data_IF_411235074929
#
_entry.id   IF_411235074929
#
_cell.length_a   1.000
_cell.length_b   1.000
_cell.length_c   1.000
_cell.angle_alpha   90.00
_cell.angle_beta   90.00
_cell.angle_gamma   90.00
#
_symmetry.space_group_name_H-M   'P 1'
#
loop_
_entity.id
_entity.type
_entity.pdbx_description
1 polymer ?
#
# COMPACT_ATOMS: atom_id res chain seq x y z
N UNK A 1 8.85 -46.71 66.79
CA UNK A 1 9.27 -47.89 67.52
C UNK A 1 8.92 -48.19 68.85
N UNK A 2 8.50 -49.50 69.16
CA UNK A 2 7.62 -50.16 70.08
C UNK A 2 8.63 -50.91 70.98
N UNK A 3 8.31 -51.01 72.61
CA UNK A 3 9.54 -52.23 73.08
C UNK A 3 8.64 -52.88 73.57
N UNK A 4 8.98 -54.46 73.45
CA UNK A 4 8.46 -55.29 73.64
C UNK A 4 8.62 -56.50 74.83
N UNK A 5 7.85 -56.45 76.35
CA UNK A 5 8.55 -56.38 77.21
C UNK A 5 8.62 -57.97 77.39
N UNK A 6 8.04 -59.12 76.83
CA UNK A 6 7.92 -60.14 77.14
C UNK A 6 9.60 -60.06 76.34
N UNK A 7 10.24 -60.11 75.20
CA UNK A 7 11.21 -60.39 74.23
C UNK A 7 12.63 -59.26 74.69
N UNK A 8 12.47 -58.40 75.57
CA UNK A 8 13.27 -57.50 76.28
C UNK A 8 13.74 -56.73 74.93
N UNK A 9 13.28 -56.44 74.05
CA UNK A 9 13.84 -55.96 72.38
C UNK A 9 12.95 -54.84 71.81
N UNK A 10 13.57 -53.81 70.98
CA UNK A 10 12.64 -53.28 70.34
C UNK A 10 12.47 -53.47 68.66
N UNK A 11 10.92 -53.47 68.47
CA UNK A 11 9.99 -53.70 67.61
C UNK A 11 10.31 -51.92 66.33
N UNK A 12 11.04 -52.38 65.40
CA UNK A 12 10.29 -51.10 64.75
C UNK A 12 10.12 -51.19 63.28
N UNK A 13 8.82 -50.88 63.42
CA UNK A 13 7.91 -50.75 62.13
C UNK A 13 8.05 -49.30 61.15
N UNK A 14 8.19 -49.38 60.02
CA UNK A 14 8.78 -48.16 59.40
C UNK A 14 8.11 -49.12 57.96
N UNK A 15 7.87 -47.55 57.22
CA UNK A 15 7.63 -47.85 55.60
C UNK A 15 8.40 -46.80 55.21
N UNK A 16 8.86 -47.10 54.12
CA UNK A 16 9.93 -46.40 53.25
C UNK A 16 9.10 -45.24 52.70
N UNK A 17 9.47 -43.59 52.76
CA UNK A 17 9.33 -42.82 52.31
C UNK A 17 10.18 -42.18 50.77
N UNK A 18 9.02 -42.81 49.72
CA UNK A 18 9.34 -42.26 48.54
C UNK A 18 8.64 -41.52 47.48
N UNK A 19 9.40 -40.57 46.78
CA UNK A 19 8.31 -39.83 45.95
C UNK A 19 7.85 -39.89 44.82
N UNK A 20 8.89 -40.72 44.19
CA UNK A 20 8.51 -40.53 42.87
C UNK A 20 8.72 -42.79 42.82
N UNK A 21 8.20 -43.12 41.81
CA UNK A 21 8.33 -44.45 41.71
C UNK A 21 9.68 -45.48 41.04
N UNK A 22 10.53 -44.32 40.42
CA UNK A 22 11.59 -44.61 40.22
C UNK A 22 12.88 -44.62 41.17
N UNK A 23 12.16 -44.21 42.15
CA UNK A 23 13.09 -44.01 43.84
C UNK A 23 13.30 -45.83 44.04
N UNK A 24 12.40 -46.58 43.99
CA UNK A 24 12.11 -47.66 43.79
C UNK A 24 12.88 -48.78 43.53
N UNK A 25 13.65 -48.30 42.06
CA UNK A 25 14.95 -49.13 41.67
C UNK A 25 15.94 -48.82 42.27
N UNK A 26 16.15 -47.36 42.41
CA UNK A 26 17.44 -46.98 43.10
C UNK A 26 17.68 -47.57 43.94
N UNK A 27 16.73 -47.75 44.87
CA UNK A 27 16.60 -48.20 46.71
C UNK A 27 16.63 -50.25 46.17
N UNK A 28 16.38 -50.63 45.27
CA UNK A 28 15.99 -51.85 45.14
C UNK A 28 14.73 -53.16 45.66
N UNK A 29 14.15 -51.76 45.84
CA UNK A 29 12.71 -52.44 46.19
C UNK A 29 11.63 -52.39 45.13
N UNK A 30 11.16 -53.17 44.94
CA UNK A 30 9.63 -53.77 44.50
C UNK A 30 8.24 -53.39 44.88
N UNK A 31 7.49 -53.08 44.05
CA UNK A 31 6.03 -52.40 44.33
C UNK A 31 5.12 -53.59 44.92
N UNK A 32 5.70 -54.79 44.87
CA UNK A 32 5.52 -55.84 45.77
C UNK A 32 5.63 -55.93 47.01
N UNK A 33 6.65 -55.22 47.61
CA UNK A 33 7.57 -55.61 48.84
C UNK A 33 6.53 -54.43 49.80
N UNK A 34 5.68 -53.38 49.05
CA UNK A 34 4.97 -52.28 49.72
C UNK A 34 3.33 -53.52 50.15
N UNK A 35 3.02 -53.57 51.37
CA UNK A 35 1.71 -53.89 51.76
C UNK A 35 0.71 -53.46 51.11
N UNK A 36 -0.20 -53.87 50.93
CA UNK A 36 -1.54 -53.60 50.63
C UNK A 36 -2.68 -53.13 51.94
N UNK A 37 -2.36 -53.39 52.81
CA UNK A 37 -2.93 -52.65 54.25
C UNK A 37 -2.40 -51.47 54.52
N UNK A 38 -1.22 -50.94 54.17
CA UNK A 38 -0.64 -50.08 54.32
C UNK A 38 -1.08 -49.03 53.43
N UNK A 39 -0.95 -47.04 53.35
CA UNK A 39 -1.21 -46.41 52.57
C UNK A 39 0.36 -45.76 51.60
N UNK A 40 0.78 -46.29 51.94
CA UNK A 40 2.43 -46.01 51.31
C UNK A 40 2.04 -46.68 49.20
N UNK A 41 1.67 -47.57 49.28
CA UNK A 41 1.62 -47.90 47.83
C UNK A 41 0.44 -46.83 47.54
N UNK A 42 -0.75 -46.52 47.80
CA UNK A 42 -1.33 -45.79 47.68
C UNK A 42 -1.19 -44.34 46.97
N UNK A 43 -0.59 -43.64 48.37
CA UNK A 43 0.70 -42.68 48.17
C UNK A 43 1.12 -42.30 46.92
N UNK A 44 1.95 -43.42 47.04
CA UNK A 44 3.05 -43.45 45.72
C UNK A 44 2.79 -43.73 44.45
N UNK A 45 1.39 -44.01 44.33
CA UNK A 45 0.45 -44.21 42.64
C UNK A 45 -0.28 -42.73 42.55
N UNK A 46 -0.65 -42.31 43.57
CA UNK A 46 -1.48 -41.14 43.23
C UNK A 46 -0.31 -39.90 43.40
N UNK A 47 0.62 -39.77 43.80
CA UNK A 47 2.12 -38.59 43.32
C UNK A 47 2.49 -38.57 42.02
N UNK A 48 2.34 -40.32 41.85
CA UNK A 48 3.09 -40.59 40.28
C UNK A 48 2.12 -40.00 39.25
N UNK A 49 0.58 -40.24 39.73
CA UNK A 49 -0.06 -39.90 39.08
C UNK A 49 -0.48 -38.30 38.39
N UNK A 50 -0.31 -37.31 39.34
CA UNK A 50 -0.45 -36.14 39.92
C UNK A 50 0.12 -35.15 38.84
N UNK A 51 2.31 -36.14 39.32
CA UNK A 51 3.22 -35.29 38.55
C UNK A 51 3.20 -35.64 37.40
N UNK A 52 2.15 -36.35 36.64
CA UNK A 52 2.05 -37.05 34.84
C UNK A 52 1.16 -35.68 35.21
N UNK A 53 -0.29 -35.36 35.49
CA UNK A 53 -1.24 -34.67 35.04
C UNK A 53 -0.63 -33.12 34.83
N UNK A 54 0.48 -32.84 35.77
CA UNK A 54 0.58 -31.70 36.03
C UNK A 54 2.04 -31.59 34.83
N UNK A 55 2.72 -32.35 34.24
CA UNK A 55 3.74 -32.18 33.44
C UNK A 55 2.64 -31.82 31.83
N UNK A 56 1.71 -33.02 31.97
CA UNK A 56 1.25 -32.95 30.57
C UNK A 56 0.45 -31.39 30.34
N UNK A 57 0.06 -30.56 32.14
CA UNK A 57 -0.55 -29.87 31.16
C UNK A 57 0.51 -28.57 31.12
N UNK A 58 1.58 -28.36 31.94
CA UNK A 58 2.63 -27.88 31.25
C UNK A 58 3.01 -28.03 29.77
N UNK A 59 3.21 -29.31 29.61
CA UNK A 59 3.70 -29.51 28.13
C UNK A 59 2.09 -29.08 27.25
N UNK A 60 0.98 -28.90 27.70
CA UNK A 60 0.20 -28.45 26.66
C UNK A 60 0.37 -26.71 26.82
N UNK A 61 0.70 -26.35 27.63
CA UNK A 61 0.75 -24.65 28.17
C UNK A 61 1.96 -24.41 26.95
N UNK A 62 2.98 -24.82 27.08
CA UNK A 62 4.32 -24.33 26.59
C UNK A 62 4.04 -24.56 25.06
N UNK A 63 3.20 -25.98 24.43
CA UNK A 63 3.03 -25.53 23.02
C UNK A 63 1.88 -24.55 22.58
N UNK A 64 0.72 -24.62 23.45
CA UNK A 64 -0.35 -23.10 23.37
C UNK A 64 0.48 -21.79 23.55
N UNK A 65 1.45 -21.84 23.82
CA UNK A 65 2.18 -20.34 23.93
C UNK A 65 3.40 -20.21 23.02
N UNK A 66 3.69 -21.36 22.24
CA UNK A 66 4.28 -21.43 21.39
C UNK A 66 3.33 -20.87 19.93
N UNK A 67 2.27 -21.57 20.06
CA UNK A 67 0.99 -21.30 18.98
C UNK A 67 0.79 -19.55 19.18
N UNK A 68 0.44 -19.02 20.36
CA UNK A 68 0.10 -18.10 20.44
C UNK A 68 1.43 -16.89 19.95
N UNK A 69 2.54 -17.20 20.21
CA UNK A 69 3.52 -16.51 19.77
C UNK A 69 3.52 -16.49 18.25
N UNK A 70 3.57 -17.62 17.87
CA UNK A 70 3.71 -17.56 16.22
C UNK A 70 2.30 -16.94 15.49
N UNK A 71 1.48 -16.81 16.24
CA UNK A 71 0.34 -15.94 15.55
C UNK A 71 0.19 -14.40 15.71
N UNK A 72 0.92 -14.33 17.11
CA UNK A 72 1.03 -13.01 17.59
C UNK A 72 2.25 -12.39 16.69
N UNK A 73 2.74 -12.99 16.07
CA UNK A 73 4.17 -12.60 15.18
C UNK A 73 3.33 -12.31 13.81
N UNK A 74 2.51 -13.36 13.19
CA UNK A 74 1.80 -13.47 11.93
C UNK A 74 1.09 -12.50 11.84
N UNK A 75 0.06 -12.13 12.67
CA UNK A 75 -0.82 -10.49 13.10
C UNK A 75 0.10 -9.29 12.94
N UNK A 76 1.35 -9.49 13.32
CA UNK A 76 1.98 -8.03 13.73
C UNK A 76 2.67 -7.81 11.72
N UNK A 77 2.80 -8.82 11.00
CA UNK A 77 3.31 -8.81 9.82
C UNK A 77 2.15 -8.39 9.06
N UNK A 78 0.70 -9.08 9.24
CA UNK A 78 -0.04 -8.60 8.67
C UNK A 78 -0.79 -7.10 9.00
N UNK A 79 -0.26 -6.65 10.46
CA UNK A 79 -0.41 -5.19 10.50
C UNK A 79 0.13 -4.14 9.92
N UNK A 80 1.38 -4.55 9.93
CA UNK A 80 2.71 -3.78 9.08
C UNK A 80 2.39 -3.63 7.76
N UNK A 81 1.86 -4.91 7.18
CA UNK A 81 1.67 -4.85 5.47
C UNK A 81 0.17 -3.91 4.94
N UNK A 82 -0.74 -4.07 6.10
CA UNK A 82 -2.13 -3.13 6.11
C UNK A 82 -1.51 -1.96 6.51
N UNK A 83 -0.92 -1.44 7.51
CA UNK A 83 -0.54 0.26 7.92
C UNK A 83 0.47 0.65 6.96
N UNK A 84 1.29 -0.05 6.00
CA UNK A 84 2.23 0.31 4.95
C UNK A 84 1.38 0.77 3.74
N UNK A 85 0.18 -0.05 3.36
CA UNK A 85 -0.57 0.27 2.39
C UNK A 85 -1.63 1.65 2.65
N UNK A 86 -2.09 1.72 3.82
CA UNK A 86 -2.92 2.96 4.47
C UNK A 86 -1.89 4.34 3.97
N UNK A 87 -0.88 3.75 4.71
CA UNK A 87 0.38 5.14 4.23
C UNK A 87 0.75 5.62 2.79
N UNK A 88 0.64 4.15 2.12
CA UNK A 88 1.12 4.69 0.38
C UNK A 88 -0.23 5.45 -0.23
N UNK A 89 -1.73 5.49 0.65
CA UNK A 89 -2.94 5.77 -0.16
C UNK A 89 -3.14 7.59 0.51
N UNK A 90 -3.11 7.26 2.00
CA UNK A 90 -3.48 8.87 2.72
C UNK A 90 -1.97 9.19 3.33
N UNK A 91 -2.05 10.37 3.70
CA UNK A 91 -0.57 10.84 4.67
C UNK A 91 -0.47 10.25 5.99
N UNK A 92 0.68 10.42 6.12
CA UNK A 92 1.18 9.43 7.75
C UNK A 92 0.09 10.50 8.98
N UNK A 93 0.04 11.33 9.30
CA UNK A 93 -0.55 12.27 10.15
C UNK A 93 -1.84 12.34 10.34
N UNK A 94 -2.42 12.49 8.90
CA UNK A 94 -3.83 12.13 8.92
C UNK A 94 -4.36 10.66 8.48
N UNK A 95 -3.99 9.51 8.61
CA UNK A 95 -3.73 8.01 8.82
C UNK A 95 -4.06 7.67 9.94
N UNK A 96 -2.94 8.16 11.32
CA UNK A 96 -2.60 8.09 12.67
C UNK A 96 -4.03 8.80 13.17
N UNK A 97 -4.52 9.87 12.43
CA UNK A 97 -5.66 10.57 13.29
C UNK A 97 -7.20 9.44 13.27
N UNK A 98 -7.28 9.27 11.85
CA UNK A 98 -8.48 8.06 11.70
C UNK A 98 -7.86 6.90 12.26
N UNK A 99 -6.81 6.67 12.57
CA UNK A 99 -6.76 5.31 13.15
C UNK A 99 -6.96 5.68 14.88
N UNK A 100 -7.10 6.77 15.41
CA UNK A 100 -7.31 7.10 16.61
C UNK A 100 -9.30 6.85 17.00
N UNK A 101 -9.92 6.85 15.77
CA UNK A 101 -11.08 7.07 15.79
C UNK A 101 -11.75 8.44 15.64
N UNK A 102 -10.83 9.67 15.07
CA UNK A 102 -11.53 11.09 14.94
C UNK A 102 -11.88 10.93 13.88
N UNK A 103 -12.94 11.26 13.62
CA UNK A 103 -14.31 11.33 12.66
C UNK A 103 -13.60 12.23 11.46
N UNK A 104 -14.15 11.92 9.69
CA UNK A 104 -13.15 12.74 8.73
C UNK A 104 -13.33 14.19 8.81
N UNK A 105 -14.48 14.68 9.28
CA UNK A 105 -14.49 16.22 9.66
C UNK A 105 -13.82 16.80 10.55
N UNK A 106 -13.03 16.58 11.42
CA UNK A 106 -12.13 16.36 12.48
C UNK A 106 -11.16 16.77 11.99
N UNK A 107 -10.59 15.96 10.67
CA UNK A 107 -9.43 15.78 9.56
C UNK A 107 -9.09 17.45 8.94
N UNK A 108 -10.46 17.79 8.49
CA UNK A 108 -10.39 18.81 8.05
C UNK A 108 -9.58 20.21 8.45
N UNK A 109 -8.60 20.28 7.48
CA UNK A 109 -7.46 22.02 7.86
C UNK A 109 -7.68 23.05 6.98
N UNK A 110 -7.84 23.70 6.96
CA UNK A 110 -7.25 24.89 6.22
C UNK A 110 -5.89 25.50 6.68
N UNK A 111 -5.28 25.29 5.25
CA UNK A 111 -4.03 25.75 4.94
C UNK A 111 -3.40 27.28 4.60
N UNK A 112 -3.04 27.83 5.26
CA UNK A 112 -3.01 29.36 4.64
C UNK A 112 -1.66 29.60 3.37
N UNK A 113 -0.52 28.83 3.03
CA UNK A 113 -0.23 28.95 2.19
C UNK A 113 0.21 27.68 1.90
N UNK A 114 -0.22 27.35 0.56
CA UNK A 114 0.49 26.08 -0.10
C UNK A 114 0.65 26.23 -1.26
N UNK A 115 1.73 25.22 -1.80
CA UNK A 115 1.96 25.59 -3.12
C UNK A 115 1.80 24.48 -3.76
N UNK A 116 1.19 24.26 -4.55
CA UNK A 116 -0.34 23.72 -6.09
C UNK A 116 1.07 23.44 -7.41
N UNK A 117 1.06 22.03 -8.02
CA UNK A 117 1.55 21.95 -9.39
C UNK A 117 0.21 21.02 -10.01
N UNK A 118 -0.03 21.43 -11.40
CA UNK A 118 -0.59 20.81 -12.09
C UNK A 118 -0.05 20.62 -13.00
N UNK A 119 0.42 18.86 -13.95
CA UNK A 119 0.46 19.08 -15.15
C UNK A 119 0.11 17.76 -15.47
N UNK A 120 0.39 18.17 -16.85
CA UNK A 120 -0.93 17.32 -18.27
C UNK A 120 0.24 17.13 -19.86
N UNK A 121 -0.29 16.33 -19.78
CA UNK A 121 1.06 15.54 -21.64
C UNK A 121 -0.21 16.23 -22.99
N UNK A 122 0.76 17.20 -23.64
CA UNK A 122 0.34 17.16 -25.21
C UNK A 122 -0.56 16.79 -25.63
N UNK A 123 -1.28 16.86 -25.98
CA UNK A 123 -2.26 16.00 -26.98
C UNK A 123 -2.41 14.23 -26.22
N UNK A 124 -2.57 13.63 -25.00
CA UNK A 124 -2.28 12.41 -24.42
C UNK A 124 -3.91 11.95 -24.85
N UNK A 125 -4.95 12.90 -25.59
CA UNK A 125 -6.43 12.57 -26.18
C UNK A 125 -5.84 11.49 -27.67
N UNK A 126 -4.97 12.06 -28.50
CA UNK A 126 -4.69 11.99 -29.48
C UNK A 126 -3.76 10.57 -29.72
N UNK A 127 -2.77 10.92 -28.40
CA UNK A 127 -1.91 8.88 -28.33
C UNK A 127 -3.17 8.13 -27.75
N UNK A 128 -3.76 8.04 -26.84
CA UNK A 128 -4.46 7.20 -26.66
C UNK A 128 -5.63 6.70 -27.93
N UNK A 129 -5.77 7.63 -28.65
CA UNK A 129 -6.64 6.86 -29.46
C UNK A 129 -5.90 6.74 -30.83
N UNK A 130 -4.54 6.83 -30.80
CA UNK A 130 -3.72 6.16 -31.81
C UNK A 130 -2.82 4.55 -31.29
N UNK A 131 -2.76 4.53 -30.23
CA UNK A 131 -2.30 3.43 -29.55
C UNK A 131 -3.09 2.24 -29.10
N UNK A 132 -2.61 1.06 -29.21
CA UNK A 132 -3.61 0.17 -28.03
C UNK A 132 -3.72 0.42 -26.75
N UNK A 133 -4.79 -0.27 -26.62
CA UNK A 133 -4.79 0.53 -24.64
C UNK A 133 -3.93 0.01 -23.55
N UNK A 134 -3.29 -1.19 -23.95
CA UNK A 134 -1.90 -2.05 -23.38
C UNK A 134 -1.30 -1.20 -23.29
N UNK A 135 -0.97 -0.59 -24.65
CA UNK A 135 0.76 -0.10 -24.79
C UNK A 135 0.40 1.60 -23.70
N UNK A 136 -0.88 1.92 -23.67
CA UNK A 136 -1.69 3.24 -23.40
C UNK A 136 -1.01 3.29 -21.48
N UNK A 137 -1.37 2.22 -21.03
CA UNK A 137 -1.29 1.78 -19.63
C UNK A 137 0.44 1.60 -19.21
N UNK A 138 1.16 0.55 -20.34
CA UNK A 138 2.42 1.07 -19.93
C UNK A 138 3.11 2.05 -19.97
N UNK A 139 2.86 3.39 -20.86
CA UNK A 139 3.18 4.55 -20.80
C UNK A 139 2.96 5.42 -20.03
N UNK A 140 1.60 5.17 -19.42
CA UNK A 140 1.53 6.18 -17.91
C UNK A 140 1.95 5.22 -16.84
N UNK A 141 2.32 4.08 -16.72
CA UNK A 141 2.65 3.48 -15.72
C UNK A 141 4.28 4.00 -15.69
N UNK A 142 5.32 4.34 -16.84
CA UNK A 142 6.66 4.14 -16.80
C UNK A 142 6.44 5.76 -16.46
N UNK A 143 5.56 6.78 -16.66
CA UNK A 143 5.56 7.95 -16.36
C UNK A 143 5.54 8.09 -14.86
N UNK A 144 4.18 7.71 -14.44
CA UNK A 144 4.32 7.66 -12.70
C UNK A 144 5.27 7.31 -11.78
N UNK A 145 5.83 5.97 -12.46
CA UNK A 145 7.28 5.64 -11.91
C UNK A 145 8.15 6.41 -11.49
N UNK A 146 8.38 7.50 -12.93
CA UNK A 146 9.29 8.56 -12.57
C UNK A 146 9.30 9.80 -11.64
N UNK A 147 7.73 10.03 -11.86
CA UNK A 147 7.12 11.27 -10.97
C UNK A 147 7.24 10.94 -9.63
N UNK A 148 6.71 9.57 -9.69
CA UNK A 148 6.63 9.32 -7.91
C UNK A 148 7.90 9.14 -7.39
N UNK A 149 9.08 8.60 -8.07
CA UNK A 149 10.57 8.77 -7.63
C UNK A 149 10.95 10.53 -7.33
N UNK A 150 10.57 11.06 -8.18
CA UNK A 150 10.82 12.74 -8.82
C UNK A 150 10.17 12.96 -7.13
N UNK A 151 8.81 13.11 -6.57
CA UNK A 151 8.05 13.03 -5.34
C UNK A 151 8.75 13.27 -4.30
N UNK A 152 9.25 11.52 -4.29
CA UNK A 152 9.97 11.34 -3.09
C UNK A 152 11.26 12.29 -2.80
N UNK A 153 11.85 12.39 -3.91
CA UNK A 153 13.12 12.97 -3.81
C UNK A 153 12.71 14.32 -3.52
N UNK A 154 11.88 15.25 -3.55
CA UNK A 154 11.54 16.49 -3.36
C UNK A 154 11.07 16.84 -2.39
N UNK A 155 10.85 15.64 -1.80
CA UNK A 155 9.43 15.62 -0.51
C UNK A 155 8.00 16.76 -0.36
N UNK A 156 7.25 16.18 -1.59
CA UNK A 156 6.60 16.54 -1.67
C UNK A 156 5.25 15.67 -1.72
N UNK A 157 3.67 16.14 -2.00
CA UNK A 157 3.02 15.17 -1.74
C UNK A 157 1.74 14.97 -2.97
N UNK A 158 1.85 13.45 -3.55
CA UNK A 158 1.40 13.54 -4.63
C UNK A 158 -0.29 13.50 -4.28
N UNK A 159 -1.18 14.02 -5.20
CA UNK A 159 -3.35 14.10 -4.78
C UNK A 159 -3.53 13.37 -5.50
N UNK A 160 -4.97 12.46 -5.46
CA UNK A 160 -4.98 11.55 -6.34
C UNK A 160 -5.72 12.69 -7.57
N UNK A 161 -5.52 11.96 -8.54
CA UNK A 161 -5.98 12.36 -9.81
C UNK A 161 -7.00 11.50 -11.06
N UNK A 162 -7.46 12.17 -11.85
CA UNK A 162 -7.65 10.99 -12.69
C UNK A 162 -7.18 11.62 -14.15
N UNK A 163 -6.80 10.43 -15.33
CA UNK A 163 -6.10 10.53 -16.45
C UNK A 163 -4.67 10.62 -16.37
N UNK A 164 -4.09 11.35 -17.10
CA UNK A 164 -3.01 11.96 -17.21
C UNK A 164 -2.53 13.17 -16.73
N UNK A 165 -3.52 14.01 -16.01
CA UNK A 165 -3.36 15.13 -15.33
C UNK A 165 -2.26 14.31 -14.05
N UNK A 166 -1.22 15.12 -13.48
CA UNK A 166 -0.41 14.54 -12.23
C UNK A 166 -0.48 16.28 -11.44
N UNK A 167 -0.57 15.73 -10.30
CA UNK A 167 -1.58 17.19 -9.36
C UNK A 167 -0.58 16.49 -7.78
N UNK A 168 0.57 17.66 -7.56
CA UNK A 168 1.23 17.83 -6.38
C UNK A 168 1.20 18.98 -5.66
N UNK A 169 1.57 19.07 -4.25
CA UNK A 169 1.29 19.94 -3.29
C UNK A 169 2.43 19.62 -2.41
N UNK A 170 2.90 21.22 -1.82
CA UNK A 170 3.79 20.84 -0.68
C UNK A 170 3.10 22.35 0.00
N UNK A 171 3.17 22.09 1.22
CA UNK A 171 2.66 22.66 2.53
C UNK A 171 1.81 22.19 3.46
N UNK A 172 1.16 20.97 2.32
CA UNK A 172 -0.29 20.12 3.23
C UNK A 172 0.96 18.52 2.48
N UNK A 173 0.47 18.08 3.32
CA UNK A 173 -0.53 18.00 4.76
C UNK A 173 0.62 18.24 6.00
N UNK A 174 2.18 18.85 5.69
CA UNK A 174 3.26 19.15 6.46
C UNK A 174 3.88 20.65 6.51
N UNK A 175 2.69 21.63 6.99
CA UNK A 175 2.86 22.92 7.17
C UNK A 175 4.79 23.29 6.72
N UNK A 176 5.10 23.90 6.06
CA UNK A 176 6.39 24.27 5.90
C UNK A 176 6.53 25.23 4.85
N UNK A 177 7.67 26.56 5.21
CA UNK A 177 8.38 27.62 4.56
C UNK A 177 8.85 27.42 3.17
N UNK A 178 9.08 26.23 2.88
CA UNK A 178 9.96 26.15 1.62
C UNK A 178 8.76 25.34 0.43
N UNK A 179 7.39 25.17 0.83
CA UNK A 179 6.76 24.50 -0.35
C UNK A 179 7.15 25.32 -1.43
N UNK A 180 7.24 26.35 -1.87
CA UNK A 180 7.33 27.17 -3.04
C UNK A 180 8.52 26.53 -3.98
N UNK A 181 9.67 26.40 -2.90
CA UNK A 181 10.62 25.97 -3.73
C UNK A 181 11.02 24.70 -3.96
N UNK A 182 10.59 23.68 -2.96
CA UNK A 182 10.10 22.01 -3.59
C UNK A 182 9.40 21.75 -4.93
N UNK A 183 8.28 23.18 -4.83
CA UNK A 183 7.32 22.48 -6.03
C UNK A 183 8.01 23.14 -7.52
N UNK A 184 9.09 23.98 -7.22
CA UNK A 184 9.39 24.77 -8.48
C UNK A 184 10.35 23.62 -8.79
N UNK A 185 11.66 23.25 -8.18
CA UNK A 185 12.52 22.52 -8.12
C UNK A 185 11.69 21.04 -8.95
N UNK A 186 11.01 20.68 -7.96
CA UNK A 186 10.14 19.10 -8.87
C UNK A 186 9.46 19.36 -10.05
N UNK A 187 8.78 20.72 -10.78
CA UNK A 187 8.45 21.07 -12.14
C UNK A 187 9.75 20.91 -12.70
N UNK A 188 10.89 21.35 -12.73
CA UNK A 188 12.18 21.10 -13.23
C UNK A 188 12.70 19.76 -13.57
N UNK A 189 12.57 19.11 -12.58
CA UNK A 189 12.88 17.54 -12.58
C UNK A 189 11.69 16.82 -13.19
N UNK A 190 10.77 17.50 -13.17
CA UNK A 190 9.66 16.35 -14.19
C UNK A 190 9.64 17.32 -15.81
N UNK A 191 9.91 17.89 -15.85
CA UNK A 191 10.24 18.16 -17.83
C UNK A 191 11.41 18.06 -18.01
N UNK A 192 12.58 17.69 -17.13
CA UNK A 192 13.71 17.07 -17.68
C UNK A 192 13.38 15.50 -17.22
N UNK A 193 12.36 14.71 -16.83
CA UNK A 193 12.37 13.61 -16.36
C UNK A 193 11.41 13.13 -17.77
N UNK A 194 10.69 13.89 -18.59
CA UNK A 194 9.81 13.57 -19.35
C UNK A 194 10.35 13.70 -20.87
N UNK A 195 11.63 14.45 -20.78
CA UNK A 195 12.61 14.16 -22.16
C UNK A 195 12.94 12.93 -22.15
N UNK A 196 12.78 12.29 -20.99
CA UNK A 196 13.60 11.26 -21.72
C UNK A 196 12.56 10.07 -21.74
N UNK A 197 10.95 9.81 -22.22
CA UNK A 197 10.39 9.10 -22.23
C UNK A 197 10.51 9.88 -23.45
N UNK A 198 9.49 8.11 -24.38
CA UNK A 198 9.56 8.24 -25.68
C UNK A 198 7.93 7.86 -26.14
N UNK A 199 7.41 8.49 -27.05
CA UNK A 199 5.80 7.85 -26.82
C UNK A 199 6.12 6.99 -28.24
N UNK A 200 5.57 5.36 -27.71
CA UNK A 200 5.27 4.24 -28.67
C UNK A 200 4.89 4.70 -29.96
N UNK A 201 3.90 6.02 -30.09
CA UNK A 201 3.58 5.93 -31.17
C UNK A 201 4.32 6.79 -32.40
N UNK A 202 4.94 7.83 -32.27
CA UNK A 202 5.63 9.13 -32.84
C UNK A 202 7.00 8.76 -32.82
N UNK A 203 7.77 7.84 -31.63
CA UNK A 203 8.78 7.99 -31.68
C UNK A 203 9.40 9.15 -30.99
N UNK A 204 8.96 10.55 -31.29
CA UNK A 204 9.21 11.85 -30.61
C UNK A 204 9.00 11.36 -28.54
N UNK A 205 9.40 12.56 -28.23
CA UNK A 205 9.83 12.59 -26.94
C UNK A 205 8.15 13.40 -26.67
N UNK A 206 8.20 12.91 -25.29
CA UNK A 206 6.84 13.82 -24.77
C UNK A 206 6.96 14.60 -24.02
N UNK A 207 5.60 16.00 -24.55
CA UNK A 207 5.89 17.10 -24.02
C UNK A 207 4.76 17.53 -22.94
N UNK A 208 4.87 18.15 -22.07
CA UNK A 208 4.44 18.28 -20.93
C UNK A 208 4.17 19.92 -20.64
N UNK A 209 2.57 20.33 -19.79
CA UNK A 209 2.36 21.57 -19.74
C UNK A 209 2.46 21.54 -18.31
N UNK A 210 3.27 22.50 -17.51
CA UNK A 210 2.97 22.63 -16.10
C UNK A 210 2.75 23.43 -15.42
N UNK A 211 1.91 23.79 -14.55
CA UNK A 211 1.40 24.86 -14.35
C UNK A 211 1.32 24.89 -12.55
N UNK A 212 1.87 26.09 -11.94
CA UNK A 212 1.75 26.47 -10.40
C UNK A 212 1.60 27.55 -9.56
N UNK A 213 0.70 27.26 -9.06
CA UNK A 213 0.30 27.96 -8.02
C UNK A 213 0.43 27.83 -6.68
N UNK A 214 0.44 29.05 -6.03
CA UNK A 214 0.48 29.50 -4.64
C UNK A 214 -0.72 30.01 -3.49
N UNK A 215 -1.35 29.49 -2.68
CA UNK A 215 -2.51 30.19 -2.13
C UNK A 215 -3.05 29.40 -1.42
N UNK A 216 -4.11 29.74 -0.11
CA UNK A 216 -5.09 29.29 0.87
C UNK A 216 -5.63 27.99 0.51
N UNK A 217 -5.94 26.85 1.37
CA UNK A 217 -6.53 25.72 0.59
C UNK A 217 -7.02 24.99 1.79
N UNK A 218 -8.06 23.88 1.50
CA UNK A 218 -8.66 23.60 2.96
C UNK A 218 -8.12 22.20 2.01
N UNK A 219 -7.98 21.43 2.76
CA UNK A 219 -7.55 19.63 2.75
C UNK A 219 -8.38 19.11 4.09
N UNK A 220 -8.72 18.02 3.10
CA UNK A 220 -9.69 17.24 4.59
C UNK A 220 -10.00 15.53 3.40
N UNK A 221 -10.05 14.55 4.36
CA UNK A 221 -10.75 13.34 3.89
C UNK A 221 -11.96 12.82 3.61
N UNK A 222 -12.70 12.49 2.29
CA UNK A 222 -13.55 12.35 1.78
C UNK A 222 -13.76 10.80 2.18
N UNK A 223 -14.88 10.32 2.47
CA UNK A 223 -15.42 8.63 1.99
C UNK A 223 -14.95 7.98 3.28
N UNK A 224 -16.21 7.11 3.45
CA UNK A 224 -15.81 6.43 4.38
C UNK A 224 -15.36 4.70 4.06
N UNK A 225 -15.57 4.50 3.04
CA UNK A 225 -15.10 2.88 2.48
C UNK A 225 -13.99 2.99 1.57
N UNK A 226 -13.83 4.15 0.94
CA UNK A 226 -12.68 4.48 0.17
C UNK A 226 -12.07 5.83 0.66
N UNK A 227 -11.41 5.85 1.71
CA UNK A 227 -10.91 7.17 2.51
C UNK A 227 -9.83 7.70 1.17
N UNK A 228 -10.14 9.13 0.61
CA UNK A 228 -9.62 10.28 -0.17
C UNK A 228 -9.14 11.46 0.49
N UNK A 229 -7.68 11.79 0.62
CA UNK A 229 -6.98 13.12 0.88
C UNK A 229 -7.06 14.01 -0.05
N UNK A 230 -8.01 14.69 -0.52
CA UNK A 230 -8.24 15.81 -1.26
C UNK A 230 -8.12 17.24 -0.84
N UNK A 231 -7.88 18.09 -1.64
CA UNK A 231 -7.59 19.70 -1.39
C UNK A 231 -9.07 20.09 -2.13
N UNK A 232 -9.33 21.14 -1.63
CA UNK A 232 -10.63 22.03 -2.20
C UNK A 232 -10.27 23.58 -2.20
N UNK A 233 -11.03 24.20 -2.79
CA UNK A 233 -10.84 25.50 -2.82
C UNK A 233 -10.26 26.25 -4.27
N UNK A 234 -10.90 27.77 -4.33
CA UNK A 234 -10.94 28.18 -5.65
C UNK A 234 -9.48 27.85 -5.96
N UNK A 235 -8.43 28.11 -5.31
CA UNK A 235 -7.18 28.22 -5.77
C UNK A 235 -6.91 26.81 -6.24
N UNK A 236 -7.34 25.90 -6.01
CA UNK A 236 -7.10 24.30 -6.87
C UNK A 236 -7.71 24.75 -8.30
N UNK A 237 -8.81 24.90 -8.93
CA UNK A 237 -9.30 25.34 -9.87
C UNK A 237 -8.40 26.56 -10.77
N UNK A 238 -7.79 27.59 -9.69
CA UNK A 238 -7.29 28.57 -10.51
C UNK A 238 -5.43 27.81 -10.96
N UNK A 239 -4.89 27.02 -9.96
CA UNK A 239 -3.63 26.20 -10.75
C UNK A 239 -4.10 25.45 -11.79
N UNK A 240 -5.22 24.37 -11.63
CA UNK A 240 -5.56 24.11 -13.27
C UNK A 240 -6.29 24.75 -14.40
N UNK A 241 -6.70 26.28 -14.24
CA UNK A 241 -6.60 27.36 -15.11
C UNK A 241 -4.74 27.74 -15.82
N UNK A 242 -3.80 27.66 -14.96
CA UNK A 242 -2.29 27.69 -14.98
C UNK A 242 -1.75 26.83 -15.79
N UNK A 243 -2.03 25.54 -15.50
CA UNK A 243 -1.39 24.40 -16.17
C UNK A 243 -2.16 24.55 -17.87
N UNK A 244 -3.82 24.87 -18.04
CA UNK A 244 -4.20 24.64 -19.16
C UNK A 244 -4.02 25.71 -20.05
N UNK A 245 -3.30 26.86 -19.68
CA UNK A 245 -2.74 27.94 -20.48
C UNK A 245 -1.40 27.94 -20.29
N UNK A 246 -0.69 27.20 -20.26
CA UNK A 246 0.69 26.72 -20.39
C UNK A 246 0.94 26.40 -21.47
N UNK A 247 2.71 26.76 -21.95
CA UNK A 247 3.06 26.37 -22.91
C UNK A 247 3.75 24.76 -23.47
N UNK A 248 3.86 24.23 -23.83
CA UNK A 248 4.41 22.95 -23.93
C UNK A 248 6.16 23.08 -23.68
N UNK A 249 6.28 22.03 -22.61
CA UNK A 249 7.71 22.56 -21.83
C UNK A 249 8.31 23.59 -21.29
N UNK A 250 6.93 24.50 -20.90
CA UNK A 250 7.64 25.62 -20.45
C UNK A 250 7.00 25.45 -18.91
N UNK A 251 7.27 25.82 -17.91
CA UNK A 251 6.92 26.07 -16.32
C UNK A 251 6.18 26.99 -16.08
N UNK A 252 4.89 27.26 -16.20
CA UNK A 252 3.73 28.91 -15.85
C UNK A 252 3.56 28.88 -14.08
N UNK A 253 4.47 29.87 -13.78
CA UNK A 253 3.66 30.48 -12.73
C UNK A 253 3.29 31.46 -12.04
N UNK A 254 2.51 31.46 -11.32
CA UNK A 254 1.27 32.20 -10.76
C UNK A 254 2.32 33.75 -10.05
N UNK A 255 1.88 34.81 -9.81
CA UNK A 255 2.30 36.12 -9.48
C UNK A 255 2.84 35.58 -7.91
N UNK A 256 1.54 34.85 -7.16
CA UNK A 256 1.69 34.67 -5.26
C UNK A 256 2.90 33.47 -5.45
N UNK A 257 3.00 32.87 -6.47
CA UNK A 257 4.27 31.65 -6.26
C UNK A 257 5.54 32.45 -6.49
N UNK A 258 5.74 33.43 -7.55
CA UNK A 258 6.92 34.06 -7.59
C UNK A 258 7.32 34.87 -6.98
N UNK A 259 6.39 35.30 -5.88
CA UNK A 259 6.48 36.37 -4.98
C UNK A 259 7.33 35.52 -3.50
N UNK A 260 7.20 34.23 -3.56
CA UNK A 260 7.78 33.07 -2.26
C UNK A 260 8.91 32.98 -2.73
N UNK A 261 9.30 33.19 -4.00
CA UNK A 261 10.66 32.14 -4.98
C UNK A 261 12.19 33.08 -4.49
N UNK A 262 13.26 32.83 -4.03
CA UNK A 262 14.44 33.70 -4.07
C UNK A 262 14.58 33.66 -5.58
N UNK A 263 15.69 35.20 -5.12
CA UNK A 263 16.29 36.08 -6.67
C UNK A 263 17.11 34.83 -7.60
N UNK A 264 17.11 33.20 -6.83
CA UNK A 264 17.59 32.35 -7.61
C UNK A 264 17.08 31.91 -8.57
N UNK A 265 15.83 31.73 -8.76
CA UNK A 265 14.85 31.26 -9.55
C UNK A 265 14.79 32.64 -10.89
N UNK A 266 15.16 32.00 -11.92
CA UNK A 266 15.05 33.54 -13.02
C UNK A 266 13.65 33.24 -13.87
N UNK A 267 12.82 34.40 -13.55
CA UNK A 267 11.17 34.13 -14.07
C UNK A 267 11.18 35.36 -15.32
N UNK A 268 10.23 34.88 -16.48
CA UNK A 268 9.99 35.76 -17.54
C UNK A 268 8.33 36.24 -17.14
N UNK A 269 8.20 37.22 -17.12
CA UNK A 269 7.06 37.94 -17.05
C UNK A 269 6.02 37.46 -18.37
N UNK A 270 4.46 37.08 -18.30
CA UNK A 270 3.93 36.94 -19.47
C UNK A 270 3.46 38.22 -20.16
N UNK A 271 3.26 38.53 -21.06
CA UNK A 271 2.06 39.84 -21.95
C UNK A 271 1.61 39.66 -22.25
N UNK A 272 0.71 38.47 -22.64
CA UNK A 272 -0.06 37.88 -23.12
C UNK A 272 -1.71 38.98 -23.23
N UNK A 273 -2.18 39.50 -24.09
CA UNK A 273 -3.48 39.91 -24.36
C UNK A 273 -4.38 38.42 -24.00
N UNK A 274 -5.65 38.77 -23.11
CA UNK A 274 -6.76 38.23 -22.37
C UNK A 274 -6.02 37.19 -21.18
N UNK A 275 -5.00 36.89 -21.06
CA UNK A 275 -4.27 35.79 -20.14
C UNK A 275 -4.75 36.02 -19.27
N UNK A 276 -4.43 37.34 -18.30
CA UNK A 276 -4.69 37.68 -17.31
C UNK A 276 -6.21 37.28 -16.99
N UNK A 277 -7.16 37.52 -18.15
CA UNK A 277 -8.74 37.27 -17.33
C UNK A 277 -8.70 35.68 -17.27
N UNK A 278 -8.12 35.10 -18.06
CA UNK A 278 -8.33 33.63 -18.45
C UNK A 278 -7.62 32.88 -16.96
N UNK A 279 -6.47 33.23 -16.36
CA UNK A 279 -5.77 32.74 -14.94
C UNK A 279 -6.81 33.52 -14.18
N UNK A 280 -7.92 34.18 -13.77
CA UNK A 280 -8.56 35.07 -12.55
C UNK A 280 -7.84 36.12 -11.83
N UNK A 281 -7.03 36.98 -13.21
CA UNK A 281 -6.94 38.43 -12.85
C UNK A 281 -5.21 38.80 -12.14
N UNK A 282 -4.70 37.48 -12.29
CA UNK A 282 -3.29 37.47 -12.01
C UNK A 282 -2.47 37.51 -12.59
N UNK A 283 -0.97 38.30 -12.28
CA UNK A 283 -0.10 38.41 -13.35
C UNK A 283 0.33 36.87 -13.38
N UNK A 284 1.36 36.95 -14.50
CA UNK A 284 1.73 35.35 -15.40
C UNK A 284 3.25 35.64 -15.53
N UNK A 285 4.18 34.20 -15.32
CA UNK A 285 5.54 34.30 -15.40
C UNK A 285 5.76 33.24 -15.78
N UNK A 286 6.86 33.38 -17.04
CA UNK A 286 7.57 31.73 -17.08
C UNK A 286 8.87 31.26 -16.09
N UNK A 287 8.94 30.57 -15.19
CA UNK A 287 9.95 29.84 -14.57
C UNK A 287 11.01 29.78 -16.02
N UNK A 288 12.37 29.60 -16.13
CA UNK A 288 13.11 29.49 -16.79
C UNK A 288 14.33 28.48 -16.37
N UNK A 289 15.17 28.83 -15.43
CA UNK A 289 16.29 28.62 -15.21
C UNK A 289 16.31 28.92 -13.56
N UNK A 290 17.28 28.18 -13.07
CA UNK A 290 18.00 28.18 -11.51
C UNK A 290 19.25 27.81 -11.45
N UNK A 291 19.69 29.19 -10.79
CA UNK A 291 21.01 29.49 -10.37
C UNK A 291 21.94 28.10 -9.49
N UNK A 292 22.91 27.32 -9.84
CA UNK A 292 23.48 26.43 -9.29
C UNK A 292 22.86 25.10 -9.42
N UNK A 293 21.73 24.74 -9.90
CA UNK A 293 20.75 23.68 -10.67
C UNK A 293 21.79 22.47 -11.52
N UNK A 294 22.00 21.34 -10.62
CA UNK A 294 22.52 20.53 -11.69
C UNK A 294 21.20 19.41 -12.25
N UNK A 295 20.78 19.18 -13.66
CA UNK A 295 19.77 18.57 -14.01
C UNK A 295 20.13 17.23 -13.76
N UNK A 296 18.97 16.27 -13.66
CA UNK A 296 18.99 14.88 -13.61
C UNK A 296 19.62 14.61 -14.63
N UNK A 297 20.33 13.41 -14.15
CA UNK A 297 21.44 12.35 -15.22
C UNK A 297 20.36 11.26 -15.71
N UNK A 298 20.04 11.66 -17.22
CA UNK A 298 19.70 10.46 -17.82
C UNK A 298 19.78 8.76 -17.10
N UNK A 299 20.84 8.43 -16.85
CA UNK A 299 20.85 7.30 -16.83
C UNK A 299 19.83 6.62 -15.16
N UNK A 300 20.11 7.77 -14.45
CA UNK A 300 19.41 7.71 -12.80
C UNK A 300 18.04 7.46 -13.21
N UNK A 301 17.26 7.78 -14.31
CA UNK A 301 15.56 7.65 -14.44
C UNK A 301 15.62 6.23 -15.62
N UNK A 302 16.81 6.46 -16.46
CA UNK A 302 16.59 5.14 -16.76
C UNK A 302 16.78 3.21 -16.12
N UNK A 303 17.79 3.73 -15.09
CA UNK A 303 17.77 2.53 -14.36
C UNK A 303 16.08 1.88 -13.49
N UNK A 304 15.12 2.97 -13.34
CA UNK A 304 13.96 3.16 -12.78
C UNK A 304 12.60 2.36 -13.59
N UNK A 305 13.06 2.75 -15.21
CA UNK A 305 12.35 1.84 -16.35
C UNK A 305 12.24 0.29 -15.92
N UNK A 306 11.31 -0.79 -16.25
CA UNK A 306 11.38 -1.79 -15.95
C UNK A 306 12.14 -2.24 -17.32
N UNK A 307 12.96 -2.70 -17.92
CA UNK A 307 13.51 -3.22 -19.03
C UNK A 307 12.87 -3.68 -19.52
N UNK A 308 12.57 -4.24 -20.90
CA UNK A 308 11.97 -4.46 -21.72
C UNK A 308 12.12 -6.62 -21.82
N UNK A 309 12.77 -6.92 -20.75
CA UNK A 309 13.34 -8.51 -20.84
C UNK A 309 12.01 -8.40 -19.81
N UNK A 310 11.22 -8.03 -19.48
CA UNK A 310 9.92 -8.97 -18.30
C UNK A 310 8.30 -8.26 -18.94
N UNK A 311 8.53 -8.14 -19.81
CA UNK A 311 7.14 -7.93 -20.56
C UNK A 311 6.77 -9.69 -20.82
N UNK A 312 5.38 -9.80 -20.54
CA UNK A 312 5.18 -11.24 -21.11
C UNK A 312 4.56 -10.71 -22.55
N UNK A 313 5.48 -11.77 -23.38
CA UNK A 313 4.93 -11.44 -24.90
C UNK A 313 3.33 -11.95 -25.08
N UNK A 314 2.86 -10.70 -25.61
CA UNK A 314 1.43 -11.24 -25.91
C UNK A 314 1.73 -11.71 -27.31
N UNK A 315 1.45 -12.85 -28.06
CA UNK A 315 1.50 -13.48 -29.11
C UNK A 315 -0.14 -13.82 -29.50
N UNK A 316 -0.22 -13.05 -30.92
CA UNK A 316 -1.56 -12.87 -31.41
C UNK A 316 -1.50 -12.81 -32.84
N UNK A 317 -0.88 -13.56 -33.62
CA UNK A 317 -1.18 -12.96 -35.25
C UNK A 317 -2.24 -14.63 -35.10
N UNK A 318 -3.21 -14.04 -36.37
CA UNK A 318 -4.02 -15.78 -36.82
C UNK A 318 -3.93 -15.44 -38.24
N UNK A 319 -2.77 -16.57 -38.54
CA UNK A 319 -2.64 -17.11 -39.73
C UNK A 319 -2.97 -18.45 -40.16
N UNK A 320 -4.18 -18.83 -41.04
CA UNK A 320 -4.57 -20.05 -41.13
C UNK A 320 -3.68 -20.98 -42.14
N UNK A 321 -4.17 -21.96 -42.46
CA UNK A 321 -3.65 -23.13 -43.37
C UNK A 321 -2.28 -24.07 -43.17
N UNK A 322 -2.52 -25.22 -43.03
CA UNK A 322 -2.74 -26.62 -43.56
C UNK A 322 -1.56 -27.19 -43.66
N UNK A 323 -1.28 -27.95 -42.80
CA UNK A 323 -0.62 -29.75 -43.51
C UNK A 323 -0.10 -30.71 -42.61
N UNK A 324 -1.02 -31.84 -42.79
CA UNK A 324 -0.39 -33.58 -42.35
C UNK A 324 0.72 -33.32 -41.73
N UNK A 325 0.85 -34.42 -40.47
CA UNK A 325 1.14 -35.82 -40.68
C UNK A 325 1.37 -36.29 -39.07
N UNK A 326 1.16 -37.61 -38.92
CA UNK A 326 1.79 -38.81 -38.45
C UNK A 326 2.22 -38.99 -37.60
N UNK A 327 1.68 -39.70 -36.32
CA UNK A 327 2.50 -40.24 -35.16
C UNK A 327 3.15 -39.99 -34.11
N UNK A 328 3.53 -39.84 -33.14
CA UNK A 328 3.76 -41.65 -32.37
C UNK A 328 3.29 -41.02 -30.97
N UNK A 329 2.65 -41.98 -30.47
CA UNK A 329 2.53 -42.77 -28.69
C UNK A 329 3.86 -42.60 -27.96
N UNK A 330 3.66 -41.82 -26.58
CA UNK A 330 3.79 -42.82 -25.30
C UNK A 330 3.16 -42.15 -23.69
N UNK A 331 2.60 -43.10 -23.46
CA UNK A 331 2.51 -42.71 -21.88
C UNK A 331 3.44 -41.87 -20.99
N UNK A 332 2.79 -41.59 -19.60
CA UNK A 332 2.17 -42.23 -18.67
C UNK A 332 2.16 -41.43 -17.13
N UNK A 333 1.19 -41.07 -16.76
CA UNK A 333 0.50 -40.56 -15.59
C UNK A 333 0.11 -41.39 -14.78
N UNK A 334 0.76 -41.72 -13.13
CA UNK A 334 -0.47 -42.67 -12.32
C UNK A 334 -1.35 -41.70 -11.04
N UNK A 335 -2.29 -42.03 -11.65
CA UNK A 335 -3.52 -42.21 -10.87
C UNK A 335 -2.93 -43.00 -9.12
N UNK A 336 -3.62 -41.95 -7.92
CA UNK A 336 -3.96 -42.27 -6.68
C UNK A 336 -4.71 -41.53 -6.42
N UNK A 337 -6.50 -42.42 -5.89
CA UNK A 337 -7.11 -41.72 -5.57
C UNK A 337 -7.22 -42.16 -3.75
N UNK A 338 -8.26 -41.29 -3.42
CA UNK A 338 -8.86 -41.74 -1.86
C UNK A 338 -10.25 -41.10 -1.73
N UNK A 339 -11.36 -42.02 -1.09
CA UNK A 339 -12.20 -41.91 -1.47
C UNK A 339 -13.09 -41.35 -0.66
N UNK A 340 -14.59 -40.94 -0.67
CA UNK A 340 -15.82 -40.95 0.22
C UNK A 340 -16.03 -40.30 2.00
N UNK A 341 -16.93 -39.48 1.82
CA UNK A 341 -18.11 -39.62 2.63
C UNK A 341 -18.89 -38.42 2.53
N UNK A 342 -20.25 -38.63 1.48
CA UNK A 342 -21.33 -37.87 1.45
C UNK A 342 -21.73 -37.86 2.93
N UNK A 343 -22.23 -36.95 3.37
CA UNK A 343 -23.84 -36.39 4.15
C UNK A 343 -24.39 -35.13 3.82
N UNK A 344 -25.64 -36.12 3.44
CA UNK A 344 -26.54 -34.68 2.92
C UNK A 344 -27.33 -33.85 3.98
N UNK A 345 -27.83 -32.42 3.43
CA UNK A 345 -28.73 -31.89 3.58
C UNK A 345 -28.81 -30.59 3.42
N UNK A 346 -29.41 -30.03 1.96
CA UNK A 346 -30.50 -29.16 1.43
C UNK A 346 -31.40 -28.34 2.32
N UNK A 347 -31.57 -27.44 2.63
CA UNK A 347 -32.88 -27.13 1.83
C UNK A 347 -33.24 -25.82 0.67
N UNK A 348 -33.96 -25.64 -0.13
CA UNK A 348 -33.94 -24.71 -1.09
C UNK A 348 -34.16 -23.51 -0.94
N UNK A 349 -34.33 -22.49 -2.25
CA UNK A 349 -34.11 -21.02 -2.06
C UNK A 349 -35.64 -20.16 -2.26
N UNK A 350 -35.27 -19.10 -1.42
CA UNK A 350 -37.18 -18.20 -1.84
C UNK A 350 -36.25 -16.34 -1.99
N UNK A 351 -36.60 -16.56 -3.23
CA UNK A 351 -37.38 -14.98 -3.52
C UNK A 351 -36.38 -14.01 -3.50
N UNK A 352 -35.43 -13.48 -4.64
CA UNK A 352 -35.34 -12.31 -5.11
C UNK A 352 -36.16 -11.58 -5.86
N UNK A 353 -37.31 -10.54 -5.73
CA UNK A 353 -37.80 -9.75 -6.58
C UNK A 353 -36.56 -9.03 -7.95
N UNK A 354 -36.84 -9.05 -8.85
CA UNK A 354 -36.75 -8.55 -10.26
C UNK A 354 -37.29 -6.95 -10.09
N UNK A 355 -35.62 -6.18 -10.33
CA UNK A 355 -36.58 -4.58 -10.46
C UNK A 355 -35.61 -4.54 -12.18
N UNK A 356 -36.25 -4.12 -12.37
CA UNK A 356 -36.67 -3.46 -14.00
C UNK A 356 -35.67 -1.87 -14.14
N UNK A 357 -34.30 -1.95 -14.47
CA UNK A 357 -34.38 -0.76 -14.96
C UNK A 357 -33.19 0.06 -16.54
N UNK A 358 -34.07 0.35 -17.41
CA UNK A 358 -33.72 0.94 -18.77
C UNK A 358 -32.30 0.71 -18.66
N UNK A 359 -31.63 0.25 -19.31
CA UNK A 359 -30.25 1.03 -20.28
C UNK A 359 -30.42 2.05 -21.24
N UNK A 360 -30.06 3.06 -20.97
CA UNK A 360 -29.70 3.89 -21.75
C UNK A 360 -29.09 5.33 -20.66
N UNK A 361 -27.34 5.29 -20.88
CA UNK A 361 -26.55 6.53 -20.39
C UNK A 361 -25.76 6.13 -20.33
N UNK A 362 -25.31 5.77 -21.70
CA UNK A 362 -23.46 6.31 -22.19
C UNK A 362 -23.57 7.54 -22.78
N UNK A 363 -22.98 8.26 -21.92
CA UNK A 363 -22.41 9.71 -21.91
C UNK A 363 -21.27 10.01 -21.83
N UNK A 364 -20.04 10.47 -22.32
CA UNK A 364 -18.52 11.03 -22.36
C UNK A 364 -18.58 11.80 -21.34
N UNK A 365 -17.89 11.51 -20.20
CA UNK A 365 -17.63 12.85 -19.20
C UNK A 365 -16.64 13.25 -19.74
N UNK A 366 -16.73 14.94 -20.29
CA UNK A 366 -15.54 15.80 -20.84
C UNK A 366 -15.18 16.35 -19.36
N UNK A 367 -13.95 16.43 -19.59
CA UNK A 367 -12.93 16.59 -18.50
C UNK A 367 -12.98 18.24 -17.77
N UNK A 368 -14.22 19.10 -18.53
CA UNK A 368 -14.41 20.40 -17.40
C UNK A 368 -16.24 20.38 -16.48
N UNK A 369 -16.20 19.29 -16.51
CA UNK A 369 -17.56 19.47 -15.86
C UNK A 369 -17.51 18.76 -14.77
N UNK A 370 -16.29 17.97 -14.02
CA UNK A 370 -15.95 17.68 -12.84
C UNK A 370 -15.19 19.00 -11.55
N UNK A 371 -15.00 19.76 -12.35
CA UNK A 371 -13.87 20.66 -11.29
C UNK A 371 -14.73 21.78 -11.48
N UNK A 372 -15.68 22.11 -11.91
CA UNK A 372 -17.34 23.49 -11.46
C UNK A 372 -17.88 22.70 -11.21
N UNK A 373 -18.36 22.14 -10.17
CA UNK A 373 -19.47 21.42 -9.32
C UNK A 373 -18.64 20.55 -8.60
N UNK A 374 -17.74 21.37 -7.42
CA UNK A 374 -17.39 20.98 -6.30
C UNK A 374 -16.43 21.92 -5.61
#
# INVERSE_FOLDING_TARGET
MVFIQEWHQMLFIACPILKELESLTTVGLFINELSMHDYSRETLLAQSQQYIETRISLNSLEAKSKILNSQLTSLDAIKKKTDSLVYQMIPKSVATRLRNGEGSMNTCEAFECVTMLFSDIVGFTTICSSLRPPQVVKLLNDLYTVFDFLVDQNAVYKVETVGDAYFIVAGCPLRGSNHALKICDMAFDMVDGISILRDFSSGKNLEMRVGCHSGPVVAGVIGNKMPRYCLFGHNVGLTEKFESNSLPMKIHISENCRALLPPQYITVERKEEGLSQKVGGLKSYFLTSKENRKPIKKQTIKVLLPTDSETPKVDGEPNGKDLDSSNEESKEKPQLSIKDNEDNSTPSPADFPSIDTDSQYCGGFNHSTVCNLL
#
